data_IF_251228740204
#
_entry.id   IF_251228740204
#
_cell.length_a   1.000
_cell.length_b   1.000
_cell.length_c   1.000
_cell.angle_alpha   90.00
_cell.angle_beta   90.00
_cell.angle_gamma   90.00
#
_symmetry.space_group_name_H-M   'P 1'
#
loop_
_entity.id
_entity.type
_entity.pdbx_description
1 polymer ?
#
# COMPACT_ATOMS: atom_id res chain seq x y z
N UNK A 1 -19.53 1.31 41.78
CA UNK A 1 -18.20 2.26 41.71
C UNK A 1 -16.72 1.46 40.20
N UNK A 2 -17.33 2.11 39.03
CA UNK A 2 -16.69 1.47 37.88
C UNK A 2 -14.66 1.40 38.18
N UNK A 3 -14.26 0.15 37.27
CA UNK A 3 -14.03 0.45 36.06
C UNK A 3 -13.08 -1.00 35.80
N UNK A 4 -13.90 -1.01 34.36
CA UNK A 4 -13.67 -2.30 33.67
C UNK A 4 -12.02 -2.78 32.91
N UNK A 5 -11.43 -3.65 32.86
CA UNK A 5 -10.44 -4.65 32.87
C UNK A 5 -9.39 -4.33 32.09
N UNK A 6 -8.21 -4.88 31.89
CA UNK A 6 -6.77 -4.75 31.18
C UNK A 6 -6.98 -5.42 30.16
N UNK A 7 -7.86 -4.59 29.06
CA UNK A 7 -7.74 -5.10 27.96
C UNK A 7 -6.90 -3.82 26.56
N UNK A 8 -6.65 -3.09 27.23
CA UNK A 8 -6.01 -2.19 26.56
C UNK A 8 -4.95 -2.09 25.82
N UNK A 9 -3.98 -2.78 25.38
CA UNK A 9 -2.95 -3.22 25.59
C UNK A 9 -2.54 -4.26 24.25
N UNK A 10 -3.76 -4.89 23.53
CA UNK A 10 -3.70 -5.43 22.18
C UNK A 10 -3.61 -4.88 20.59
N UNK A 11 -3.59 -3.67 21.24
CA UNK A 11 -3.45 -2.51 19.76
C UNK A 11 -2.46 -2.29 19.58
N UNK A 12 -1.57 -2.32 19.76
CA UNK A 12 -0.19 -1.60 19.53
C UNK A 12 1.00 -2.54 18.95
N UNK A 13 0.69 -3.93 19.00
CA UNK A 13 1.61 -4.95 17.95
C UNK A 13 1.64 -4.99 17.05
N UNK A 14 0.08 -4.74 16.07
CA UNK A 14 0.04 -5.30 14.97
C UNK A 14 0.03 -4.03 13.93
N UNK A 15 0.75 -3.26 14.74
CA UNK A 15 1.69 -1.66 13.65
C UNK A 15 2.58 -2.08 13.39
N UNK A 16 3.73 -2.59 14.13
CA UNK A 16 4.93 -2.75 14.50
C UNK A 16 5.85 -4.03 13.52
N UNK A 17 4.77 -4.55 12.63
CA UNK A 17 5.59 -6.23 11.97
C UNK A 17 5.07 -5.70 10.01
N UNK A 18 4.73 -4.60 10.06
CA UNK A 18 4.32 -4.41 8.59
C UNK A 18 5.34 -3.33 8.23
N UNK A 19 6.23 -2.32 8.87
CA UNK A 19 7.03 -1.18 8.36
C UNK A 19 8.21 -1.78 6.91
N UNK A 20 8.51 -2.71 6.71
CA UNK A 20 9.70 -3.44 6.25
C UNK A 20 9.15 -3.99 5.05
N UNK A 21 8.13 -3.89 4.51
CA UNK A 21 7.08 -4.68 3.35
C UNK A 21 7.19 -3.53 2.08
N UNK A 22 7.44 -2.45 1.89
CA UNK A 22 7.37 -1.37 1.52
C UNK A 22 8.03 0.08 0.79
N UNK A 23 9.45 -0.10 1.57
CA UNK A 23 9.96 1.49 1.50
C UNK A 23 9.79 2.36 -0.22
N UNK A 24 9.62 1.44 -0.87
CA UNK A 24 9.60 1.39 -2.59
C UNK A 24 8.33 1.77 -2.73
N UNK A 25 7.37 1.19 -2.02
CA UNK A 25 6.00 1.55 -2.51
C UNK A 25 4.89 2.45 -1.36
N UNK A 26 5.32 2.77 -0.74
CA UNK A 26 5.23 3.08 0.69
C UNK A 26 4.24 4.47 0.39
N UNK A 27 4.82 5.58 -0.50
CA UNK A 27 3.97 7.08 -0.96
C UNK A 27 2.94 6.61 -2.10
N UNK A 28 2.99 5.42 -2.75
CA UNK A 28 2.11 5.14 -3.68
C UNK A 28 0.99 4.47 -2.65
N UNK A 29 1.01 3.88 -1.71
CA UNK A 29 0.42 3.18 -1.13
C UNK A 29 -0.21 4.34 0.17
N UNK A 30 0.39 5.32 0.40
CA UNK A 30 -0.54 6.23 1.08
C UNK A 30 -1.07 7.11 0.37
N UNK A 31 -0.57 7.60 -0.92
CA UNK A 31 -1.23 7.92 -1.81
C UNK A 31 -2.95 7.29 -2.20
N UNK A 32 -3.17 6.38 -2.01
CA UNK A 32 -4.39 5.34 -2.21
C UNK A 32 -5.41 5.48 -0.90
N UNK A 33 -4.57 5.50 0.07
CA UNK A 33 -4.71 5.87 1.62
C UNK A 33 -6.00 7.45 1.68
N UNK A 34 -5.32 8.12 0.93
CA UNK A 34 -5.34 9.47 1.07
C UNK A 34 -6.92 9.77 0.16
N UNK A 35 -6.67 8.85 -0.94
CA UNK A 35 -7.69 8.77 -1.94
C UNK A 35 -9.06 8.69 -1.23
N UNK A 36 -8.87 7.04 -0.84
CA UNK A 36 -9.81 6.77 -0.42
C UNK A 36 -10.57 7.51 0.90
N UNK A 37 -9.81 8.31 1.96
CA UNK A 37 -10.43 9.04 2.83
C UNK A 37 -10.85 10.23 2.27
N UNK A 38 -10.61 10.62 1.34
CA UNK A 38 -11.08 11.93 0.60
C UNK A 38 -12.21 11.43 -0.53
N UNK A 39 -12.54 10.68 -0.67
CA UNK A 39 -13.63 10.07 -1.91
C UNK A 39 -15.16 9.53 -1.04
N UNK A 40 -15.62 10.48 -0.33
CA UNK A 40 -17.11 9.96 0.09
C UNK A 40 -18.09 9.27 -0.34
N UNK A 41 -18.15 9.25 -1.78
CA UNK A 41 -19.36 8.75 -2.73
C UNK A 41 -18.69 8.01 -4.16
N UNK A 42 -17.22 6.65 -3.72
CA UNK A 42 -16.97 6.67 -4.55
C UNK A 42 -18.29 5.25 -5.39
N UNK A 43 -17.85 5.29 -6.36
CA UNK A 43 -18.97 3.91 -7.06
C UNK A 43 -18.34 2.61 -6.83
N UNK A 44 -19.87 1.97 -6.37
CA UNK A 44 -19.45 0.63 -5.53
C UNK A 44 -18.38 -0.50 -6.66
N UNK A 45 -18.53 -0.07 -8.53
CA UNK A 45 -17.47 -0.63 -9.08
C UNK A 45 -16.57 -0.33 -8.89
N UNK A 46 -16.04 0.58 -8.61
CA UNK A 46 -14.57 1.46 -8.63
C UNK A 46 -13.94 0.76 -6.98
N UNK A 47 -15.12 0.84 -5.84
CA UNK A 47 -14.55 0.84 -4.41
C UNK A 47 -14.16 -1.05 -4.74
N UNK A 48 -14.75 -1.90 -5.45
CA UNK A 48 -14.63 -3.56 -5.61
C UNK A 48 -13.16 -3.31 -6.54
N UNK A 49 -13.04 -2.27 -7.11
CA UNK A 49 -11.67 -2.62 -8.35
C UNK A 49 -10.79 -2.27 -7.12
N UNK A 50 -10.56 -1.66 -6.33
CA UNK A 50 -9.93 -0.96 -5.35
C UNK A 50 -9.32 -2.00 -4.66
N UNK A 51 -10.35 -2.65 -4.19
CA UNK A 51 -10.50 -4.29 -2.96
C UNK A 51 -9.69 -4.80 -3.81
N UNK A 52 -9.81 -5.04 -4.65
CA UNK A 52 -9.36 -6.48 -5.46
C UNK A 52 -7.66 -5.62 -5.86
N UNK A 53 -7.42 -4.50 -6.02
CA UNK A 53 -5.94 -4.35 -7.02
C UNK A 53 -5.08 -4.12 -5.55
N UNK A 54 -5.80 -3.29 -4.58
CA UNK A 54 -4.73 -3.30 -3.40
C UNK A 54 -4.11 -4.21 -3.05
N UNK A 55 -4.45 -5.31 -2.60
CA UNK A 55 -3.69 -6.70 -2.10
C UNK A 55 -2.68 -7.11 -3.05
N UNK A 56 -3.37 -7.27 -4.39
CA UNK A 56 -2.27 -7.91 -5.29
C UNK A 56 -1.08 -7.31 -5.30
N UNK A 57 -1.08 -5.56 -5.50
CA UNK A 57 -0.29 -4.29 -5.43
C UNK A 57 0.71 -4.54 -4.21
N UNK A 58 0.47 -4.84 -3.26
CA UNK A 58 1.12 -5.06 -1.78
C UNK A 58 2.24 -6.21 -2.08
N UNK A 59 1.64 -7.44 -2.31
CA UNK A 59 2.33 -8.79 -2.69
C UNK A 59 3.03 -8.69 -4.16
N UNK A 60 2.96 -7.55 -5.64
CA UNK A 60 3.88 -7.00 -5.69
C UNK A 60 5.14 -6.60 -5.62
N UNK A 61 4.94 -5.66 -4.63
CA UNK A 61 5.44 -4.41 -3.79
C UNK A 61 7.09 -5.51 -3.03
N UNK A 62 6.10 -6.60 -2.40
CA UNK A 62 7.40 -6.85 -1.51
C UNK A 62 7.58 -8.32 -1.96
N UNK A 63 7.50 -8.58 -3.18
CA UNK A 63 8.06 -9.48 -4.31
C UNK A 63 9.39 -8.63 -5.09
N UNK A 64 9.08 -7.49 -5.30
CA UNK A 64 9.57 -6.27 -5.60
C UNK A 64 11.36 -5.89 -5.08
N UNK A 65 10.54 -5.45 -3.36
CA UNK A 65 11.39 -5.23 -3.12
C UNK A 65 12.79 -5.96 -2.45
N UNK A 66 12.23 -7.47 -2.40
CA UNK A 66 13.09 -8.56 -2.56
C UNK A 66 14.25 -9.29 -3.92
N UNK A 67 13.78 -8.47 -4.49
CA UNK A 67 14.18 -8.87 -6.26
C UNK A 67 14.78 -6.77 -6.32
N UNK A 68 14.88 -6.43 -5.92
CA UNK A 68 15.64 -4.94 -5.60
C UNK A 68 16.98 -4.75 -4.75
N UNK A 69 16.72 -5.78 -3.52
CA UNK A 69 17.85 -5.91 -2.78
C UNK A 69 18.51 -6.88 -3.41
N UNK A 70 18.57 -7.41 -4.19
CA UNK A 70 19.51 -8.57 -5.01
C UNK A 70 19.99 -8.03 -6.35
N UNK A 71 19.53 -6.79 -6.48
CA UNK A 71 19.85 -6.36 -8.28
C UNK A 71 21.28 -6.10 -8.45
N UNK A 72 21.56 -6.26 -9.38
CA UNK A 72 23.02 -6.14 -10.04
C UNK A 72 23.06 -4.47 -9.86
N UNK A 73 24.34 -3.74 -10.10
CA UNK A 73 24.52 -2.45 -10.01
C UNK A 73 24.63 -1.82 -11.34
N UNK A 74 23.50 -1.10 -11.43
CA UNK A 74 22.78 -0.62 -12.97
C UNK A 74 21.91 -1.47 -13.00
N UNK A 75 20.74 -2.40 -12.83
CA UNK A 75 20.05 -2.86 -12.90
C UNK A 75 18.91 -1.68 -12.77
N UNK A 76 18.27 -1.53 -14.52
CA UNK A 76 16.93 -0.70 -14.59
C UNK A 76 16.03 -0.54 -13.43
N UNK A 77 15.89 -1.87 -12.35
CA UNK A 77 14.87 -1.70 -11.20
C UNK A 77 15.36 -0.83 -9.90
N UNK A 78 16.86 -0.66 -10.06
CA UNK A 78 17.29 0.80 -9.10
C UNK A 78 17.53 1.98 -9.35
N UNK A 79 16.81 2.47 -10.81
CA UNK A 79 16.75 3.35 -11.01
C UNK A 79 16.03 4.71 -10.57
N UNK A 80 15.99 5.65 -10.16
CA UNK A 80 15.04 6.54 -9.72
C UNK A 80 13.69 7.01 -10.12
N UNK A 81 13.14 7.05 -11.18
CA UNK A 81 12.12 6.87 -12.28
C UNK A 81 11.78 5.35 -12.65
N UNK A 82 11.93 4.26 -12.49
CA UNK A 82 11.69 3.03 -12.32
C UNK A 82 10.67 3.12 -11.69
N UNK A 83 9.45 2.57 -12.23
CA UNK A 83 7.87 2.59 -11.40
C UNK A 83 7.63 1.07 -11.87
N UNK A 84 7.86 0.42 -10.51
CA UNK A 84 7.73 -1.36 -10.67
C UNK A 84 5.79 -1.39 -10.79
N UNK A 85 5.77 -2.83 -11.34
CA UNK A 85 4.22 -3.35 -11.16
C UNK A 85 3.39 -3.24 -9.85
N UNK A 86 4.19 -3.11 -8.71
CA UNK A 86 3.27 -3.02 -7.68
C UNK A 86 3.17 -1.26 -7.84
N UNK A 87 3.99 -0.55 -7.66
CA UNK A 87 3.66 0.68 -7.85
C UNK A 87 2.50 1.12 -8.67
N UNK A 88 2.54 0.54 -9.87
CA UNK A 88 1.76 1.00 -11.00
C UNK A 88 0.33 0.90 -10.55
N UNK A 89 0.19 -0.40 -10.00
CA UNK A 89 -1.34 -1.08 -9.37
C UNK A 89 -1.69 0.65 -8.68
N UNK A 90 -0.79 0.31 -7.53
CA UNK A 90 -1.22 1.62 -6.45
C UNK A 90 -1.44 2.76 -6.64
N UNK A 91 -0.65 3.45 -8.17
CA UNK A 91 -0.82 4.54 -8.78
C UNK A 91 -2.89 4.50 -9.46
N UNK A 92 -2.53 3.58 -9.65
CA UNK A 92 -4.21 3.40 -10.51
C UNK A 92 -4.73 3.34 -9.64
N UNK A 93 -5.10 2.72 -8.92
CA UNK A 93 -5.67 2.37 -7.55
C UNK A 93 -6.52 4.07 -6.87
N UNK A 94 -5.00 4.47 -6.70
CA UNK A 94 -5.52 6.18 -6.12
C UNK A 94 -6.04 6.87 -7.36
N UNK A 95 -5.71 6.56 -8.66
CA UNK A 95 -6.56 7.16 -9.56
C UNK A 95 -7.79 7.22 -9.68
N UNK A 96 -8.03 5.55 -9.83
CA UNK A 96 -9.52 5.13 -9.82
C UNK A 96 -10.18 5.97 -8.92
N UNK A 97 -9.87 5.90 -7.30
CA UNK A 97 -10.74 6.68 -6.30
C UNK A 97 -10.76 8.30 -6.97
N UNK A 98 -9.85 8.97 -6.89
CA UNK A 98 -9.99 10.14 -7.02
C UNK A 98 -10.85 10.73 -8.83
N UNK A 99 -11.32 9.43 -9.32
CA UNK A 99 -12.05 9.66 -10.96
C UNK A 99 -11.49 10.14 -11.67
N UNK A 100 -10.18 9.39 -11.86
CA UNK A 100 -9.02 9.84 -13.33
C UNK A 100 -9.21 8.51 -14.39
#
# INVERSE_FOLDING_TARGET
MNKLPLQFWAVAALVVTGYAQADHCATNLASVQNAANQAPSVQPNVLSAVEALVPAALEACGKEELAMTGAESGSPMLAPDYVSVGQSMLINAADLLNGQ
#
